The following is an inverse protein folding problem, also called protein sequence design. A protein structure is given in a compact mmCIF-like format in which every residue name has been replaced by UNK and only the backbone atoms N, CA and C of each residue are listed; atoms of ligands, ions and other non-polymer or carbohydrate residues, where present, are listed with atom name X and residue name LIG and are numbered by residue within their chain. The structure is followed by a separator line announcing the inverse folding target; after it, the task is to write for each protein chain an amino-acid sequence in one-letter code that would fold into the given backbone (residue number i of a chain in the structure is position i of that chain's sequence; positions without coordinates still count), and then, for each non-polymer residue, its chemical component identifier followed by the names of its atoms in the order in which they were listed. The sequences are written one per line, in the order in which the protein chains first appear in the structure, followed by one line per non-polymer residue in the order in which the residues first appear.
data_IF_396563853471
#
_entry.id   IF_396563853471
#
_cell.length_a   1.000
_cell.length_b   1.000
_cell.length_c   1.000
_cell.angle_alpha   90.00
_cell.angle_beta   90.00
_cell.angle_gamma   90.00
#
_symmetry.space_group_name_H-M   'P 1'
#
loop_
_entity.id
_entity.type
_entity.pdbx_description
1 polymer ?
#
# COMPACT_ATOMS: atom_id res chain seq x y z
N UNK A 1 14.06 13.50 6.81
CA UNK A 1 14.42 14.19 8.15
C UNK A 1 13.92 13.60 9.37
N UNK A 2 14.21 13.60 10.85
CA UNK A 2 14.30 13.08 11.79
C UNK A 2 13.89 14.01 13.17
N UNK A 3 13.70 15.28 12.67
CA UNK A 3 13.62 16.42 14.04
C UNK A 3 12.38 17.11 13.81
N UNK A 4 11.55 16.62 12.88
CA UNK A 4 10.03 17.35 13.37
C UNK A 4 8.91 16.59 14.53
N UNK A 5 8.61 17.34 15.29
CA UNK A 5 7.64 17.13 16.49
C UNK A 5 7.11 16.09 16.31
N UNK A 6 6.72 14.82 16.65
CA UNK A 6 5.54 14.04 16.94
C UNK A 6 4.62 14.36 17.35
N UNK A 7 3.03 14.10 16.75
CA UNK A 7 1.83 14.54 17.72
C UNK A 7 1.59 12.90 18.71
N UNK A 8 0.68 13.43 19.92
CA UNK A 8 0.11 12.35 20.67
C UNK A 8 -0.46 11.53 19.60
N UNK A 9 -0.98 11.43 18.60
CA UNK A 9 -1.54 10.68 17.76
C UNK A 9 -0.67 10.21 16.91
N UNK A 10 -0.50 8.31 17.41
CA UNK A 10 0.24 8.18 16.70
C UNK A 10 0.47 7.92 14.85
N UNK A 11 1.56 8.31 14.50
CA UNK A 11 1.66 8.59 12.85
C UNK A 11 1.96 9.61 12.38
N UNK A 12 1.49 10.47 13.56
CA UNK A 12 1.14 12.20 12.86
C UNK A 12 2.36 12.85 13.56
N UNK A 13 2.84 13.99 12.87
CA UNK A 13 3.83 14.83 13.17
C UNK A 13 3.41 16.59 12.94
N UNK A 14 3.90 17.38 13.13
CA UNK A 14 4.05 18.74 12.68
C UNK A 14 4.22 18.64 11.31
N UNK A 15 3.68 19.63 10.04
CA UNK A 15 3.85 19.03 9.20
C UNK A 15 5.45 19.58 8.62
N UNK A 16 6.53 19.13 7.98
CA UNK A 16 7.73 18.89 7.77
C UNK A 16 7.71 18.75 6.52
N UNK A 17 8.59 18.80 5.96
CA UNK A 17 9.80 18.82 4.45
C UNK A 17 10.69 18.18 4.16
N UNK A 18 11.08 17.64 3.35
CA UNK A 18 12.25 17.15 3.03
C UNK A 18 12.58 17.87 1.75
N UNK A 19 13.61 19.02 1.29
CA UNK A 19 14.22 19.67 0.20
C UNK A 19 15.37 18.92 0.04
N UNK A 20 15.52 18.87 -1.67
CA UNK A 20 16.77 17.90 -2.20
C UNK A 20 16.98 18.83 -3.68
N UNK A 21 18.13 19.10 -3.67
CA UNK A 21 19.01 19.53 -5.12
C UNK A 21 18.96 18.18 -5.97
N UNK A 22 18.40 17.73 -6.82
CA UNK A 22 18.61 16.76 -7.67
C UNK A 22 19.75 17.16 -8.95
N UNK A 23 20.06 18.37 -8.88
CA UNK A 23 21.49 18.66 -9.96
C UNK A 23 20.76 19.24 -11.18
N UNK A 24 21.65 18.73 -12.01
CA UNK A 24 21.29 18.93 -13.36
C UNK A 24 20.92 18.05 -14.19
N UNK A 25 20.26 17.89 -14.84
CA UNK A 25 19.62 16.88 -16.02
C UNK A 25 19.00 17.78 -17.71
N UNK A 26 18.92 17.63 -18.60
CA UNK A 26 18.23 17.77 -19.82
C UNK A 26 16.53 17.78 -19.64
N UNK A 27 15.98 18.47 -19.39
CA UNK A 27 14.68 18.88 -19.15
C UNK A 27 14.19 17.57 -20.01
N UNK A 28 14.47 17.11 -21.27
CA UNK A 28 13.62 15.85 -21.98
C UNK A 28 14.14 14.55 -21.34
N UNK A 29 15.08 14.91 -20.15
CA UNK A 29 14.97 13.19 -19.66
C UNK A 29 14.22 12.64 -19.07
N UNK A 30 13.79 10.97 -19.13
CA UNK A 30 12.99 10.19 -18.17
C UNK A 30 13.90 10.30 -16.89
N UNK A 31 13.31 10.99 -15.95
CA UNK A 31 13.57 11.42 -14.98
C UNK A 31 12.43 10.47 -13.79
N UNK A 32 13.42 9.32 -12.47
CA UNK A 32 12.02 8.97 -11.63
C UNK A 32 13.25 9.15 -10.30
N UNK A 33 13.32 9.43 -9.20
CA UNK A 33 13.21 9.00 -7.68
C UNK A 33 12.64 7.92 -7.00
N UNK A 34 13.78 7.38 -6.66
CA UNK A 34 13.71 6.47 -5.88
C UNK A 34 14.30 6.72 -4.43
N UNK A 35 13.38 6.36 -3.59
CA UNK A 35 13.43 6.80 -2.07
C UNK A 35 12.90 5.23 -1.40
N UNK A 36 14.01 4.97 -0.65
CA UNK A 36 14.08 3.80 0.78
C UNK A 36 13.60 4.31 1.77
N UNK A 37 12.62 3.89 2.73
CA UNK A 37 12.36 4.41 3.52
C UNK A 37 11.40 3.51 4.53
N UNK A 38 11.00 4.10 6.03
CA UNK A 38 9.91 3.63 6.71
C UNK A 38 8.66 4.46 7.12
N UNK A 39 7.80 4.15 7.81
CA UNK A 39 6.21 4.75 7.97
C UNK A 39 6.00 4.35 9.21
N UNK A 40 6.27 5.51 10.49
CA UNK A 40 5.37 5.05 11.53
C UNK A 40 3.75 4.79 11.10
N UNK A 41 3.05 4.19 10.81
CA UNK A 41 1.57 3.92 10.24
C UNK A 41 0.21 4.39 11.29
N UNK A 42 -0.17 5.74 11.06
CA UNK A 42 -1.68 5.68 12.40
C UNK A 42 -2.26 4.75 12.43
N UNK A 43 -3.19 4.31 13.34
CA UNK A 43 -3.63 3.31 13.67
C UNK A 43 -5.16 3.77 13.55
N UNK A 44 -6.48 2.42 13.87
CA UNK A 44 -7.70 3.07 13.88
C UNK A 44 -8.25 3.88 15.06
N UNK A 45 -7.26 4.49 15.76
CA UNK A 45 -7.63 5.70 16.79
C UNK A 45 -7.35 6.53 16.23
N UNK A 46 -6.61 6.78 15.45
CA UNK A 46 -6.17 8.14 14.74
C UNK A 46 -7.05 8.82 13.71
N UNK A 47 -7.83 7.36 12.66
CA UNK A 47 -8.69 7.57 12.40
C UNK A 47 -10.54 7.95 12.80
N UNK A 48 -10.50 7.65 14.31
CA UNK A 48 -11.63 8.03 14.84
C UNK A 48 -11.28 9.61 15.86
N UNK A 49 -10.12 9.73 16.32
CA UNK A 49 -9.55 10.74 16.40
C UNK A 49 -9.34 12.21 15.10
N UNK A 50 -9.42 11.77 14.27
CA UNK A 50 -9.57 12.81 13.01
C UNK A 50 -11.16 12.93 12.27
N UNK A 51 -12.17 11.87 12.70
CA UNK A 51 -13.68 12.35 12.18
C UNK A 51 -13.84 12.87 13.55
N UNK A 52 -13.19 12.92 14.47
CA UNK A 52 -14.01 13.77 15.63
C UNK A 52 -13.41 15.29 15.67
N UNK A 53 -12.01 15.45 15.00
CA UNK A 53 -11.22 17.08 14.67
C UNK A 53 -10.80 17.24 13.78
N UNK A 54 -11.26 18.29 13.25
CA UNK A 54 -11.07 18.68 11.31
C UNK A 54 -9.63 19.64 11.52
N UNK A 55 -9.61 19.72 12.74
CA UNK A 55 -7.89 20.49 13.00
C UNK A 55 -7.07 19.09 12.47
N UNK A 56 -7.13 18.01 13.08
CA UNK A 56 -5.88 17.15 12.56
C UNK A 56 -6.64 16.67 11.28
N UNK A 57 -5.52 16.92 10.28
CA UNK A 57 -5.51 16.31 9.25
C UNK A 57 -4.80 14.97 8.71
N UNK A 58 -4.45 14.40 7.69
CA UNK A 58 -3.41 13.36 7.35
C UNK A 58 -3.08 13.72 6.39
N UNK A 59 -2.04 14.10 5.97
CA UNK A 59 -1.62 14.91 4.66
C UNK A 59 -0.61 14.17 4.27
N UNK A 60 -0.83 13.22 3.20
CA UNK A 60 -0.27 12.27 2.92
C UNK A 60 1.22 13.06 1.74
N UNK A 61 2.44 12.32 1.25
CA UNK A 61 3.24 13.05 0.69
C UNK A 61 2.94 13.09 -0.78
N UNK A 62 3.35 14.60 -0.54
CA UNK A 62 3.10 15.21 -1.61
C UNK A 62 4.46 15.94 -2.08
N UNK A 63 4.73 16.43 -3.62
CA UNK A 63 5.80 16.63 -3.76
C UNK A 63 5.64 18.18 -4.04
N UNK A 64 6.90 18.85 -4.27
CA UNK A 64 6.61 19.85 -5.21
C UNK A 64 7.88 20.57 -5.92
N UNK A 65 8.04 21.38 -6.94
CA UNK A 65 9.08 21.72 -8.03
C UNK A 65 9.41 23.33 -7.68
N UNK A 66 10.27 23.97 -8.38
CA UNK A 66 10.39 25.46 -8.33
C UNK A 66 9.49 25.79 -9.52
N UNK A 67 8.54 27.37 -10.05
CA UNK A 67 8.28 27.54 -10.96
C UNK A 67 9.42 28.71 -11.80
N UNK A 68 9.17 28.99 -12.92
CA UNK A 68 9.93 30.00 -13.33
C UNK A 68 10.07 31.16 -12.18
N UNK A 69 9.07 31.20 -11.40
CA UNK A 69 9.10 32.48 -10.46
C UNK A 69 9.77 32.39 -8.99
N UNK A 70 10.56 31.01 -9.26
CA UNK A 70 10.78 30.25 -7.69
C UNK A 70 10.15 30.24 -6.77
N UNK A 71 9.02 29.93 -7.28
CA UNK A 71 8.14 29.99 -6.24
C UNK A 71 7.49 28.24 -5.89
N UNK A 72 7.42 27.50 -4.85
CA UNK A 72 7.13 26.18 -4.23
C UNK A 72 5.72 25.87 -5.29
N UNK A 73 5.37 25.03 -6.32
CA UNK A 73 4.72 24.33 -6.82
C UNK A 73 3.95 22.91 -6.77
N UNK A 74 2.84 22.32 -6.35
CA UNK A 74 2.58 20.84 -6.37
C UNK A 74 2.85 20.61 -7.66
N UNK A 75 3.53 19.58 -8.24
CA UNK A 75 3.64 18.51 -9.20
C UNK A 75 3.25 17.16 -9.13
N UNK A 76 3.28 16.82 -7.64
CA UNK A 76 3.04 15.45 -7.33
C UNK A 76 2.13 15.44 -6.29
N UNK A 77 0.65 15.52 -6.22
CA UNK A 77 -0.34 15.74 -5.29
C UNK A 77 -0.11 14.51 -4.34
N UNK A 78 -0.26 13.30 -4.75
CA UNK A 78 0.14 12.24 -3.86
C UNK A 78 1.56 11.22 -4.21
N UNK A 79 2.35 11.12 -3.69
CA UNK A 79 3.25 10.53 -4.47
C UNK A 79 3.69 9.46 -3.45
N UNK A 80 2.49 8.81 -3.03
CA UNK A 80 2.78 7.28 -2.14
C UNK A 80 3.39 7.24 -0.73
N UNK A 81 3.70 6.25 -0.44
CA UNK A 81 4.53 6.37 1.04
C UNK A 81 5.28 5.15 1.38
N UNK A 82 5.93 4.55 1.59
CA UNK A 82 6.63 3.00 1.73
C UNK A 82 6.07 1.63 2.43
N UNK A 83 5.56 0.92 1.67
CA UNK A 83 4.82 0.11 2.59
C UNK A 83 5.26 -0.70 3.34
N UNK A 84 5.20 -0.29 4.78
CA UNK A 84 5.19 -0.68 6.15
C UNK A 84 6.51 -0.46 6.43
N UNK A 85 7.68 -1.57 6.54
CA UNK A 85 9.31 -1.33 6.99
C UNK A 85 9.98 -1.27 6.04
N UNK A 86 11.03 -0.85 6.16
CA UNK A 86 12.39 -0.51 5.06
C UNK A 86 11.99 -0.57 3.64
N UNK A 87 11.40 -0.29 2.99
CA UNK A 87 10.74 -0.61 1.26
C UNK A 87 11.50 0.68 0.66
N UNK A 88 11.50 0.08 -0.64
CA UNK A 88 11.73 1.41 -1.90
C UNK A 88 10.52 1.85 -2.90
N UNK A 89 9.91 2.72 -2.71
CA UNK A 89 9.32 3.50 -3.60
C UNK A 89 9.38 4.13 -5.05
N UNK A 90 8.76 4.07 -6.23
CA UNK A 90 9.53 5.14 -7.21
C UNK A 90 8.40 6.42 -7.29
N UNK A 91 8.81 7.52 -8.07
CA UNK A 91 8.07 8.50 -8.02
C UNK A 91 8.55 8.85 -9.42
N UNK A 92 7.69 9.02 -9.91
CA UNK A 92 7.81 9.64 -11.61
C UNK A 92 7.74 11.24 -11.45
N UNK A 93 9.06 11.76 -12.08
CA UNK A 93 9.40 13.15 -12.33
C UNK A 93 9.45 13.51 -13.66
N UNK A 94 9.05 12.83 -14.73
CA UNK A 94 9.24 12.85 -15.84
C UNK A 94 8.58 14.10 -16.45
N UNK A 95 8.89 14.88 -17.29
CA UNK A 95 7.95 16.23 -17.69
C UNK A 95 7.14 17.24 -16.51
N UNK A 96 7.70 16.81 -14.91
CA UNK A 96 6.85 17.45 -13.83
C UNK A 96 7.60 19.09 -13.77
N UNK A 97 9.47 19.58 -14.54
CA UNK A 97 9.89 20.45 -13.71
C UNK A 97 9.13 21.29 -14.83
N UNK A 98 8.78 23.15 -14.30
CA UNK A 98 8.21 23.32 -15.40
C UNK A 98 9.63 25.21 -15.55
N UNK A 99 10.44 24.71 -14.67
CA UNK A 99 12.08 25.60 -15.03
C UNK A 99 13.26 24.76 -14.31
N UNK A 100 14.11 25.12 -15.08
CA UNK A 100 15.52 24.71 -14.67
C UNK A 100 16.11 24.61 -13.15
N UNK A 101 15.37 25.01 -12.49
CA UNK A 101 15.82 24.79 -11.34
C UNK A 101 15.19 23.24 -10.71
N UNK A 102 15.87 21.96 -10.70
CA UNK A 102 15.18 20.75 -10.33
C UNK A 102 15.26 20.73 -8.69
N UNK A 103 14.97 21.25 -8.02
CA UNK A 103 14.87 21.36 -6.43
C UNK A 103 13.25 20.94 -6.37
N UNK A 104 13.62 19.93 -5.52
CA UNK A 104 12.11 19.18 -5.11
C UNK A 104 11.65 19.21 -3.48
N UNK A 105 10.88 19.77 -3.22
CA UNK A 105 10.48 19.39 -1.96
C UNK A 105 9.33 18.56 -1.56
N UNK A 106 9.08 17.43 -0.83
CA UNK A 106 8.41 16.62 -0.41
C UNK A 106 8.17 17.05 1.00
N UNK A 107 6.82 17.49 0.97
CA UNK A 107 6.00 17.68 2.41
C UNK A 107 5.03 16.51 2.18
N UNK A 108 4.80 16.97 4.29
CA UNK A 108 4.22 15.86 4.66
C UNK A 108 4.05 15.94 6.25
N UNK A 109 2.94 15.00 7.08
CA UNK A 109 2.70 15.76 8.54
C UNK A 109 2.95 13.69 8.94
N UNK A 110 2.64 13.39 8.01
CA UNK A 110 3.18 11.67 8.07
C UNK A 110 4.28 11.70 8.90
N UNK A 111 4.76 10.39 10.19
CA UNK A 111 6.10 10.30 10.94
C UNK A 111 7.00 9.42 9.84
N UNK A 112 7.40 10.10 8.74
CA UNK A 112 8.16 9.15 7.17
C UNK A 112 9.50 9.67 7.54
N UNK A 113 10.40 8.43 7.60
CA UNK A 113 11.79 8.32 7.24
C UNK A 113 12.46 7.99 6.09
N UNK A 114 13.39 9.10 5.29
CA UNK A 114 14.05 8.07 4.30
C UNK A 114 15.43 8.15 5.09
N UNK A 115 15.52 7.15 4.59
CA UNK A 115 17.12 6.38 4.90
C UNK A 115 18.24 6.64 3.42
N UNK A 116 17.82 6.22 1.90
CA UNK A 116 18.23 6.43 1.17
C UNK A 116 17.33 7.27 0.10
N UNK A 117 18.13 8.04 -1.00
CA UNK A 117 17.37 8.56 -2.08
C UNK A 117 17.86 8.62 -3.25
N UNK A 118 17.83 8.33 -4.26
CA UNK A 118 18.89 8.29 -5.59
C UNK A 118 18.10 8.72 -6.45
N UNK A 119 18.63 9.59 -7.47
CA UNK A 119 17.52 10.01 -9.15
C UNK A 119 18.41 9.00 -10.19
N UNK A 120 17.20 8.52 -11.29
CA UNK A 120 18.07 8.37 -12.35
C UNK A 120 17.01 8.93 -13.41
N UNK A 121 18.19 9.46 -14.13
CA UNK A 121 17.77 10.03 -15.79
C UNK A 121 17.67 8.51 -16.71
N UNK A 122 18.15 7.70 -16.86
CA UNK A 122 17.82 6.55 -17.91
C UNK A 122 16.73 5.49 -17.01
N UNK A 123 15.81 5.56 -16.22
CA UNK A 123 14.75 4.81 -16.30
C UNK A 123 13.41 5.34 -16.89
N UNK A 124 12.83 4.61 -17.27
CA UNK A 124 11.91 5.01 -18.32
C UNK A 124 10.48 4.58 -17.29
N UNK A 125 9.86 5.58 -17.75
CA UNK A 125 8.32 5.28 -17.02
C UNK A 125 7.71 3.70 -16.93
N UNK A 126 7.69 3.24 -16.06
CA UNK A 126 6.86 1.71 -15.76
C UNK A 126 5.61 2.57 -16.39
N UNK A 127 4.82 1.92 -17.57
CA UNK A 127 3.71 2.23 -18.11
C UNK A 127 2.27 2.03 -17.17
N UNK A 128 1.20 2.06 -17.49
CA UNK A 128 0.12 1.78 -16.61
C UNK A 128 -0.37 0.63 -15.95
N UNK A 129 0.70 -0.46 -15.81
CA UNK A 129 0.60 -0.82 -14.36
C UNK A 129 0.87 -1.00 -12.84
N UNK A 130 1.12 0.32 -12.97
CA UNK A 130 1.46 0.89 -11.53
C UNK A 130 0.62 2.08 -11.11
N UNK A 131 -0.55 2.70 -11.57
CA UNK A 131 -0.61 3.88 -11.38
C UNK A 131 -2.38 3.65 -10.68
N UNK A 132 -1.72 4.11 -9.25
CA UNK A 132 -2.92 4.09 -8.35
C UNK A 132 -3.69 4.35 -8.23
N UNK A 133 -4.95 3.57 -8.64
CA UNK A 133 -6.00 3.79 -8.93
C UNK A 133 -7.16 4.13 -7.82
N UNK A 134 -6.75 4.15 -6.48
CA UNK A 134 -6.69 4.84 -5.38
C UNK A 134 -6.26 6.11 -5.16
N UNK A 135 -7.26 6.99 -5.07
CA UNK A 135 -7.21 8.24 -4.56
C UNK A 135 -7.18 7.98 -3.09
N UNK A 136 -6.38 7.71 -2.14
CA UNK A 136 -6.36 7.88 -0.77
C UNK A 136 -7.80 8.61 -0.58
N UNK A 137 -8.86 8.20 0.49
CA UNK A 137 -10.21 8.12 0.40
C UNK A 137 -9.83 9.03 2.26
N UNK A 138 -9.05 10.45 1.85
CA UNK A 138 -8.85 11.70 2.46
C UNK A 138 -10.56 12.57 2.18
N UNK A 139 -10.77 13.05 3.23
CA UNK A 139 -12.31 13.77 2.39
C UNK A 139 -11.82 15.35 1.95
N UNK A 140 -12.84 15.30 1.00
CA UNK A 140 -12.43 15.84 -0.13
C UNK A 140 -12.69 16.48 -1.37
N UNK A 141 -14.16 16.75 -1.45
CA UNK A 141 -14.82 16.89 -2.90
C UNK A 141 -13.95 17.55 -3.86
N UNK A 142 -13.13 16.70 -4.59
CA UNK A 142 -12.28 17.43 -5.94
C UNK A 142 -12.98 17.06 -6.99
N UNK A 143 -13.74 17.56 -8.27
CA UNK A 143 -14.34 17.45 -9.18
C UNK A 143 -13.10 16.43 -10.33
N UNK A 144 -13.67 15.44 -11.07
CA UNK A 144 -12.49 15.46 -12.07
C UNK A 144 -12.40 16.11 -13.23
N UNK A 145 -11.26 16.98 -13.28
CA UNK A 145 -11.55 17.33 -14.53
C UNK A 145 -11.18 16.33 -16.10
N UNK A 146 -11.35 16.86 -17.17
CA UNK A 146 -10.96 15.78 -18.13
C UNK A 146 -9.49 15.70 -18.63
N UNK A 147 -9.45 13.90 -19.05
CA UNK A 147 -8.09 13.50 -18.54
C UNK A 147 -7.67 14.04 -19.95
N UNK A 148 -6.20 14.06 -19.22
CA UNK A 148 -5.02 14.27 -19.58
C UNK A 148 -4.68 12.46 -19.53
N UNK A 149 -4.62 11.85 -20.85
CA UNK A 149 -3.86 10.71 -20.90
C UNK A 149 -2.39 10.70 -20.64
N UNK A 150 -2.06 9.92 -19.90
CA UNK A 150 -0.49 9.85 -19.68
C UNK A 150 0.02 9.42 -20.28
N UNK A 151 1.74 9.99 -21.00
CA UNK A 151 1.73 9.48 -21.81
C UNK A 151 2.26 7.73 -21.93
N UNK A 152 2.02 7.18 -23.09
CA UNK A 152 2.67 5.57 -23.17
C UNK A 152 3.30 5.38 -22.56
N UNK A 153 3.59 4.56 -21.72
CA UNK A 153 5.16 4.19 -20.64
C UNK A 153 5.53 2.81 -21.32
N UNK A 154 6.76 2.65 -22.26
CA UNK A 154 7.00 1.34 -22.62
C UNK A 154 6.83 0.39 -21.25
N UNK A 155 6.22 -1.18 -21.92
CA UNK A 155 5.87 -2.01 -20.37
C UNK A 155 7.37 -2.23 -19.41
N UNK A 156 7.46 -2.23 -18.92
CA UNK A 156 7.89 -3.07 -17.44
C UNK A 156 7.89 -4.18 -17.76
N UNK A 157 9.64 -5.23 -17.71
CA UNK A 157 9.85 -6.23 -17.94
C UNK A 157 8.22 -7.32 -16.93
N UNK A 158 7.31 -7.16 -17.44
CA UNK A 158 6.93 -8.04 -16.90
C UNK A 158 6.98 -9.53 -16.22
N UNK A 159 7.23 -10.50 -15.39
CA UNK A 159 7.72 -11.69 -14.90
C UNK A 159 6.09 -12.61 -15.28
N UNK A 160 5.99 -13.44 -15.88
CA UNK A 160 5.35 -14.14 -16.20
C UNK A 160 4.98 -14.59 -14.76
N UNK A 161 3.86 -14.84 -13.96
CA UNK A 161 3.08 -15.88 -12.91
C UNK A 161 3.23 -17.10 -13.54
N UNK A 162 3.78 -18.04 -12.41
CA UNK A 162 4.03 -19.34 -12.74
C UNK A 162 3.15 -20.16 -11.95
N UNK A 163 3.52 -19.74 -10.70
CA UNK A 163 2.36 -20.44 -9.55
C UNK A 163 2.57 -19.61 -8.50
N UNK A 164 0.92 -19.86 -8.11
CA UNK A 164 1.29 -19.26 -6.58
C UNK A 164 0.22 -20.69 -5.57
N UNK A 165 0.62 -20.51 -4.52
CA UNK A 165 0.53 -21.45 -3.14
C UNK A 165 0.01 -20.94 -2.48
N UNK A 166 -1.09 -21.11 -1.56
CA UNK A 166 -1.80 -20.45 -0.52
C UNK A 166 -1.52 -21.99 0.87
N UNK A 167 -0.44 -21.39 1.40
CA UNK A 167 -0.82 -22.64 2.62
C UNK A 167 -0.69 -21.42 4.32
N UNK A 168 -0.61 -22.28 5.02
CA UNK A 168 -0.01 -22.13 6.74
C UNK A 168 1.36 -21.99 6.70
N UNK A 169 1.91 -21.13 7.16
CA UNK A 169 3.11 -20.75 7.65
C UNK A 169 3.27 -20.73 9.08
N UNK A 170 2.65 -20.15 9.64
CA UNK A 170 2.49 -19.22 10.81
C UNK A 170 3.17 -18.62 11.27
N UNK A 171 3.73 -17.76 12.33
CA UNK A 171 4.04 -16.04 12.53
C UNK A 171 5.11 -15.36 12.36
N UNK A 172 5.74 -14.71 11.31
CA UNK A 172 6.74 -14.29 11.75
C UNK A 172 7.63 -13.72 12.88
N UNK A 173 8.31 -14.15 13.56
CA UNK A 173 9.20 -13.23 14.55
C UNK A 173 9.04 -12.21 14.93
N UNK A 174 9.10 -11.09 15.57
CA UNK A 174 8.76 -9.88 15.42
C UNK A 174 10.26 -9.48 16.21
N UNK A 175 10.50 -8.47 15.81
CA UNK A 175 12.07 -7.80 16.29
C UNK A 175 11.79 -6.37 16.32
N UNK A 176 12.14 -5.49 17.75
CA UNK A 176 12.13 -4.25 17.74
C UNK A 176 12.98 -3.17 18.00
N UNK A 177 13.08 -2.51 17.74
CA UNK A 177 14.01 -1.33 18.05
C UNK A 177 13.93 -1.27 19.40
N UNK A 178 15.22 -1.45 19.75
CA UNK A 178 14.85 -0.83 21.63
C UNK A 178 14.67 0.21 22.07
N UNK A 179 15.02 1.10 21.04
CA UNK A 179 14.86 2.82 21.51
C UNK A 179 13.12 3.29 20.49
N UNK A 180 12.79 2.03 20.26
CA UNK A 180 11.40 1.92 19.32
C UNK A 180 11.36 3.54 18.65
N UNK A 181 12.85 3.88 17.79
CA UNK A 181 12.60 4.74 17.11
C UNK A 181 12.44 4.57 15.59
N UNK A 182 12.27 2.75 15.19
CA UNK A 182 12.17 2.09 14.00
C UNK A 182 10.55 1.32 14.75
N UNK A 183 9.69 1.04 13.01
CA UNK A 183 8.85 0.13 13.14
C UNK A 183 9.39 -1.15 13.29
N UNK A 184 9.09 -1.88 14.21
CA UNK A 184 9.15 -3.67 14.34
C UNK A 184 9.39 -4.32 13.04
N UNK A 185 10.24 -5.12 12.75
CA UNK A 185 10.76 -6.40 11.55
C UNK A 185 9.95 -7.51 11.72
N UNK A 186 10.05 -8.00 10.92
CA UNK A 186 9.54 -9.34 11.36
C UNK A 186 10.35 -10.46 10.45
N UNK A 187 10.75 -11.22 10.82
CA UNK A 187 12.07 -12.15 10.90
C UNK A 187 11.49 -13.35 9.86
N UNK A 188 11.79 -13.78 8.94
CA UNK A 188 11.17 -14.30 7.20
C UNK A 188 11.95 -15.64 8.37
N UNK A 189 12.67 -16.04 8.45
CA UNK A 189 13.18 -16.98 8.41
C UNK A 189 12.90 -18.10 9.83
N UNK A 190 12.20 -17.26 10.98
CA UNK A 190 12.06 -17.38 12.48
C UNK A 190 10.46 -17.63 12.46
N UNK A 191 9.77 -18.47 13.12
CA UNK A 191 8.40 -18.30 13.31
C UNK A 191 7.97 -18.48 14.45
N UNK A 192 7.28 -17.71 15.45
CA UNK A 192 6.76 -17.77 16.54
C UNK A 192 6.18 -19.16 17.43
N UNK A 193 6.88 -19.59 17.97
CA UNK A 193 6.09 -21.44 18.61
C UNK A 193 4.73 -20.75 18.71
N UNK A 194 3.85 -19.62 19.28
CA UNK A 194 2.64 -19.91 19.85
C UNK A 194 1.89 -18.88 18.89
N UNK A 195 0.63 -18.74 18.47
CA UNK A 195 0.14 -17.49 17.81
C UNK A 195 0.13 -16.29 18.96
N UNK A 196 0.42 -15.08 18.00
CA UNK A 196 0.07 -13.82 18.96
C UNK A 196 -1.47 -13.36 19.12
N UNK A 197 -2.32 -13.82 17.78
CA UNK A 197 -3.68 -13.45 18.03
C UNK A 197 -4.70 -14.37 17.11
N UNK A 198 -6.17 -14.78 17.41
CA UNK A 198 -6.47 -15.45 16.53
C UNK A 198 -7.43 -14.79 15.19
N UNK A 199 -7.21 -15.62 13.96
CA UNK A 199 -7.89 -15.09 12.92
C UNK A 199 -9.70 -14.18 12.90
N UNK A 200 -10.11 -13.63 12.56
CA UNK A 200 -11.39 -12.88 11.91
C UNK A 200 -12.58 -14.34 12.04
N UNK A 201 -13.54 -14.53 12.14
CA UNK A 201 -14.69 -15.31 12.02
C UNK A 201 -15.23 -15.26 10.64
N UNK A 202 -15.16 -16.02 9.94
CA UNK A 202 -15.63 -16.05 8.80
C UNK A 202 -15.20 -17.34 7.65
N UNK A 203 -15.01 -17.15 6.47
CA UNK A 203 -14.16 -18.31 5.45
C UNK A 203 -13.33 -17.04 4.85
N UNK A 204 -12.18 -18.24 4.62
CA UNK A 204 -11.08 -17.86 3.63
C UNK A 204 -10.82 -18.55 2.74
N UNK A 205 -10.08 -18.70 1.41
CA UNK A 205 -9.52 -19.10 0.88
C UNK A 205 -8.91 -20.42 1.31
N UNK A 206 -9.08 -21.22 0.78
CA UNK A 206 -8.55 -22.95 1.10
C UNK A 206 -7.36 -22.68 0.72
N UNK A 207 -6.21 -23.84 1.27
CA UNK A 207 -4.93 -23.98 0.92
C UNK A 207 -5.19 -24.47 -0.21
N UNK A 208 -3.38 -24.58 -0.81
CA UNK A 208 -3.03 -24.70 -1.92
C UNK A 208 -3.48 -24.17 -3.31
N UNK A 209 -3.55 -24.36 -4.63
CA UNK A 209 -3.40 -23.31 -5.65
C UNK A 209 -3.94 -22.15 -5.56
N UNK A 210 -3.62 -21.06 -5.89
CA UNK A 210 -4.40 -19.67 -6.09
C UNK A 210 -4.04 -18.99 -7.05
N UNK A 211 -2.81 -19.50 -8.10
CA UNK A 211 -2.57 -19.09 -9.34
C UNK A 211 -3.79 -18.39 -10.19
N UNK A 212 -5.21 -18.97 -10.49
CA UNK A 212 -5.99 -18.34 -11.38
C UNK A 212 -6.35 -17.15 -10.42
N UNK A 213 -6.04 -16.76 -9.42
CA UNK A 213 -6.63 -15.73 -8.58
C UNK A 213 -6.04 -14.74 -7.96
N UNK A 214 -4.49 -14.65 -8.85
CA UNK A 214 -3.71 -13.92 -9.01
C UNK A 214 -2.94 -13.16 -9.70
N UNK A 215 -3.15 -14.09 -11.19
CA UNK A 215 -2.81 -13.87 -12.82
C UNK A 215 -3.50 -12.57 -13.54
N UNK A 216 -4.67 -11.51 -12.50
CA UNK A 216 -5.07 -10.47 -13.16
C UNK A 216 -5.68 -10.11 -11.54
N UNK A 217 -5.96 -8.85 -11.73
CA UNK A 217 -6.94 -8.05 -11.02
C UNK A 217 -8.43 -8.03 -11.26
N UNK A 218 -9.01 -8.80 -9.86
CA UNK A 218 -10.60 -8.62 -10.03
C UNK A 218 -10.92 -8.65 -8.77
N UNK A 219 -12.47 -8.60 -8.66
CA UNK A 219 -12.90 -9.51 -6.97
C UNK A 219 -13.06 -10.56 -6.60
N UNK A 220 -12.16 -11.20 -6.85
CA UNK A 220 -12.10 -12.35 -6.46
C UNK A 220 -10.87 -12.51 -5.96
N UNK A 221 -11.02 -12.58 -4.49
CA UNK A 221 -9.59 -12.01 -4.02
C UNK A 221 -8.91 -13.86 -3.31
N UNK A 222 -7.92 -13.63 -2.47
CA UNK A 222 -7.08 -14.56 -1.74
C UNK A 222 -7.25 -13.91 -0.70
N UNK A 223 -8.20 -14.15 0.18
CA UNK A 223 -8.25 -14.25 1.77
C UNK A 223 -7.57 -14.87 2.67
N UNK A 224 -6.32 -14.18 3.12
CA UNK A 224 -6.13 -14.89 3.79
C UNK A 224 -5.97 -15.04 5.30
N UNK A 225 -5.64 -15.57 6.35
CA UNK A 225 -5.97 -15.28 7.33
C UNK A 225 -4.93 -15.10 8.46
N UNK A 226 -4.50 -14.89 9.74
CA UNK A 226 -3.40 -14.57 9.61
C UNK A 226 -2.49 -16.20 10.20
N UNK A 227 -1.22 -15.59 10.10
CA UNK A 227 0.11 -16.92 9.61
C UNK A 227 -0.24 -17.44 8.83
N UNK A 228 -0.51 -17.26 7.31
CA UNK A 228 -1.11 -17.50 6.14
C UNK A 228 0.08 -16.90 5.17
N UNK A 229 0.46 -17.73 4.44
CA UNK A 229 1.42 -17.26 3.05
C UNK A 229 1.03 -17.64 1.96
N UNK A 230 1.33 -17.01 1.10
CA UNK A 230 1.43 -17.22 -0.70
C UNK A 230 2.89 -17.03 -0.99
N UNK A 231 3.13 -18.37 -1.62
CA UNK A 231 4.20 -18.69 -2.31
C UNK A 231 3.66 -18.49 -3.88
N UNK A 232 5.06 -17.60 -4.30
CA UNK A 232 4.57 -16.99 -5.59
C UNK A 232 5.66 -16.61 -6.80
N UNK A 233 5.78 -17.44 -7.76
CA UNK A 233 7.12 -18.12 -8.37
C UNK A 233 6.63 -17.54 -9.90
N UNK A 234 8.02 -16.60 -10.46
CA UNK A 234 7.87 -15.61 -11.63
C UNK A 234 8.28 -16.06 -12.50
N UNK A 235 8.59 -16.30 -13.92
CA UNK A 235 9.42 -17.23 -14.48
C UNK A 235 10.44 -15.76 -14.96
N UNK A 236 11.75 -16.07 -14.57
CA UNK A 236 13.15 -15.25 -15.09
C UNK A 236 13.66 -15.48 -16.59
N UNK A 237 12.74 -16.56 -17.02
CA UNK A 237 13.49 -17.12 -18.50
C UNK A 237 13.76 -15.98 -19.61
N UNK A 238 13.33 -14.98 -19.47
CA UNK A 238 13.34 -13.60 -20.53
C UNK A 238 13.69 -12.59 -19.28
N UNK A 239 14.73 -12.58 -18.79
CA UNK A 239 15.19 -11.30 -18.08
C UNK A 239 16.33 -11.02 -19.07
N UNK A 240 16.77 -9.54 -19.41
CA UNK A 240 18.13 -9.53 -20.04
C UNK A 240 19.49 -9.50 -19.63
N UNK A 241 20.52 -9.68 -19.97
CA UNK A 241 21.52 -10.15 -19.85
C UNK A 241 22.11 -8.33 -18.85
N UNK A 242 22.61 -8.56 -17.66
CA UNK A 242 23.19 -7.39 -17.05
C UNK A 242 24.07 -6.90 -17.67
N UNK A 243 24.66 -5.69 -17.70
CA UNK A 243 25.71 -4.90 -17.96
C UNK A 243 26.73 -5.17 -16.75
N UNK A 244 27.78 -5.11 -16.76
CA UNK A 244 29.28 -5.49 -15.92
C UNK A 244 29.12 -4.29 -14.98
N UNK A 245 29.10 -5.00 -13.55
CA UNK A 245 28.94 -4.05 -11.74
C UNK A 245 27.31 -3.47 -11.93
N UNK A 246 26.37 -4.35 -12.95
CA UNK A 246 24.79 -3.86 -12.53
C UNK A 246 24.32 -5.55 -11.50
N UNK A 247 23.41 -4.86 -10.54
CA UNK A 247 22.78 -5.54 -9.85
C UNK A 247 21.18 -5.43 -10.52
N UNK A 248 20.38 -6.55 -10.10
CA UNK A 248 19.12 -6.88 -10.63
C UNK A 248 18.22 -6.60 -9.07
N UNK A 249 17.18 -5.91 -9.32
CA UNK A 249 15.89 -5.94 -8.02
C UNK A 249 14.61 -5.59 -8.70
N UNK A 250 14.37 -6.25 -7.90
CA UNK A 250 12.42 -6.65 -8.56
C UNK A 250 11.35 -5.85 -7.65
N UNK A 251 9.99 -5.36 -8.15
CA UNK A 251 9.31 -4.71 -7.15
C UNK A 251 8.25 -6.22 -7.81
N UNK A 252 7.74 -6.02 -6.27
CA UNK A 252 6.40 -7.01 -6.67
C UNK A 252 5.19 -6.13 -6.20
N UNK A 253 4.45 -6.49 -7.30
CA UNK A 253 2.94 -5.29 -7.30
C UNK A 253 2.27 -6.22 -6.87
N UNK A 254 1.43 -6.24 -5.98
CA UNK A 254 0.30 -6.39 -4.97
C UNK A 254 -0.75 -5.66 -5.04
N UNK A 255 -2.03 -6.42 -5.30
CA UNK A 255 -3.01 -5.03 -5.16
C UNK A 255 -4.03 -6.05 -4.41
N UNK A 256 -4.56 -5.35 -3.37
CA UNK A 256 -5.29 -5.78 -2.70
C UNK A 256 -5.80 -5.04 -1.41
N UNK A 257 -6.93 -5.58 -0.38
CA UNK A 257 -6.81 -4.83 0.56
C UNK A 257 -6.80 -5.45 2.18
N UNK A 258 -6.00 -4.28 2.70
CA UNK A 258 -5.93 -4.68 4.03
C UNK A 258 -7.02 -4.20 5.22
N UNK A 259 -7.77 -5.50 6.55
CA UNK A 259 -8.67 -5.22 7.24
C UNK A 259 -7.86 -5.18 8.38
N UNK A 260 -8.26 -4.63 9.60
CA UNK A 260 -6.89 -4.33 10.91
C UNK A 260 -8.69 -4.88 11.39
N UNK A 261 -7.95 -5.49 12.61
CA UNK A 261 -8.78 -6.10 13.89
C UNK A 261 -9.09 -5.28 14.90
N UNK A 262 -8.15 -4.17 14.76
CA UNK A 262 -8.65 -3.32 15.84
C UNK A 262 -10.13 -2.46 16.36
N UNK A 263 -11.19 -2.44 17.38
CA UNK A 263 -12.20 -2.39 17.51
C UNK A 263 -13.11 -1.22 16.89
N UNK A 264 -12.04 0.02 17.06
CA UNK A 264 -12.94 0.94 15.97
C UNK A 264 -12.99 0.35 14.58
N UNK A 265 -11.93 -0.60 14.00
CA UNK A 265 -12.13 -0.66 12.25
C UNK A 265 -13.72 -0.99 12.32
N UNK A 266 -14.59 -1.09 11.33
CA UNK A 266 -15.82 -1.55 10.77
C UNK A 266 -15.41 -3.13 10.24
N UNK A 267 -16.59 -3.90 11.13
CA UNK A 267 -16.22 -5.55 10.82
C UNK A 267 -15.47 -5.99 11.66
N UNK A 268 -14.59 -5.22 12.46
CA UNK A 268 -13.29 -5.97 12.76
C UNK A 268 -13.28 -7.42 13.32
N UNK A 269 -14.23 -7.78 13.42
CA UNK A 269 -14.39 -9.50 14.20
C UNK A 269 -14.77 -10.52 12.94
N UNK A 270 -14.94 -9.94 11.80
CA UNK A 270 -15.52 -11.02 10.87
C UNK A 270 -14.56 -10.38 9.84
N UNK A 271 -14.44 -11.55 8.44
CA UNK A 271 -14.07 -11.36 7.40
C UNK A 271 -14.56 -10.90 6.66
N UNK A 272 -15.99 -11.14 6.39
CA UNK A 272 -17.28 -9.86 5.81
C UNK A 272 -17.59 -9.09 6.12
N UNK A 273 -18.28 -7.92 5.96
CA UNK A 273 -18.02 -8.19 4.12
C UNK A 273 -16.86 -8.18 3.56
N UNK A 274 -16.45 -8.91 2.20
CA UNK A 274 -15.88 -8.62 1.63
C UNK A 274 -16.03 -7.29 0.55
N UNK A 275 -14.44 -6.50 0.45
CA UNK A 275 -14.74 -5.84 -0.39
C UNK A 275 -14.50 -5.93 -1.82
N UNK A 276 -14.50 -5.02 -2.81
CA UNK A 276 -14.75 -4.87 -4.33
C UNK A 276 -13.46 -3.43 -5.18
N UNK A 277 -13.55 -4.24 -6.00
CA UNK A 277 -12.90 -2.46 -7.07
C UNK A 277 -13.77 -1.73 -6.90
N UNK A 278 -15.12 -1.73 -7.73
CA UNK A 278 -16.01 -0.34 -7.70
C UNK A 278 -16.69 0.16 -6.31
N UNK A 279 -16.31 -0.44 -5.30
CA UNK A 279 -16.88 0.21 -4.34
C UNK A 279 -16.70 1.50 -3.49
N UNK A 280 -17.49 2.22 -3.69
CA UNK A 280 -17.08 3.79 -3.52
C UNK A 280 -16.85 4.02 -2.10
N UNK A 281 -17.02 3.36 -0.84
CA UNK A 281 -16.53 3.37 0.65
C UNK A 281 -16.51 1.98 0.81
N UNK A 282 -15.66 1.69 2.15
CA UNK A 282 -15.73 0.56 2.91
C UNK A 282 -15.88 1.20 4.08
N UNK A 283 -17.25 0.62 5.06
CA UNK A 283 -17.75 -0.55 4.48
C UNK A 283 -19.33 0.29 3.63
N UNK A 284 -18.87 -0.89 2.17
CA UNK A 284 -20.35 -0.22 1.17
C UNK A 284 -21.81 0.01 1.62
N UNK A 285 -21.73 -0.86 2.78
CA UNK A 285 -23.32 -1.10 3.92
C UNK A 285 -23.33 -0.94 5.36
N UNK A 286 -23.60 0.24 6.18
CA UNK A 286 -23.58 -0.31 7.50
C UNK A 286 -24.57 -0.77 7.81
N UNK A 287 -24.47 -1.65 8.92
CA UNK A 287 -25.17 -2.33 10.11
C UNK A 287 -26.38 -1.72 10.21
N UNK A 288 -26.13 -0.51 10.28
CA UNK A 288 -27.69 -0.05 10.43
C UNK A 288 -28.89 0.47 9.51
N UNK A 289 -28.24 0.02 8.59
CA UNK A 289 -28.92 0.24 7.05
C UNK A 289 -29.25 1.63 6.24
N UNK A 290 -27.78 3.07 6.98
CA UNK A 290 -26.99 3.62 6.24
C UNK A 290 -26.09 3.47 5.19
N UNK A 291 -25.80 4.00 4.83
CA UNK A 291 -24.33 3.97 4.07
C UNK A 291 -23.56 5.69 4.31
N UNK A 292 -22.14 5.96 3.59
CA UNK A 292 -21.16 6.81 3.74
C UNK A 292 -21.64 7.71 2.30
N UNK A 293 -22.36 6.45 1.02
CA UNK A 293 -22.44 7.31 -0.11
C UNK A 293 -23.36 6.09 -1.14
N UNK A 294 -23.83 5.79 -1.97
CA UNK A 294 -24.63 5.37 -2.75
C UNK A 294 -25.28 3.41 -1.72
N UNK A 295 -26.14 3.33 -1.73
CA UNK A 295 -26.22 1.72 -1.50
C UNK A 295 -25.64 0.98 -2.65
N UNK A 296 -24.41 -0.33 -1.96
CA UNK A 296 -24.20 -0.92 -2.75
C UNK A 296 -23.49 -2.20 -2.23
N UNK A 297 -23.60 -2.71 -3.20
CA UNK A 297 -23.80 -4.64 -2.47
C UNK A 297 -22.22 -5.39 -2.95
N UNK A 298 -22.19 -6.20 -2.19
CA UNK A 298 -21.36 -7.27 -2.85
C UNK A 298 -21.43 -7.72 -4.58
N UNK A 299 -20.60 -8.28 -5.41
CA UNK A 299 -21.07 -8.48 -6.53
C UNK A 299 -21.48 -9.93 -6.50
N UNK A 300 -22.51 -10.33 -7.11
CA UNK A 300 -23.09 -11.40 -6.84
C UNK A 300 -23.35 -12.05 -8.20
N UNK A 301 -22.39 -12.20 -8.74
CA UNK A 301 -22.62 -12.98 -10.24
C UNK A 301 -22.74 -14.50 -10.61
N UNK A 302 -22.95 -15.06 -10.98
CA UNK A 302 -22.82 -16.64 -11.43
C UNK A 302 -20.82 -17.09 -11.31
N UNK A 303 -20.40 -16.12 -11.56
CA UNK A 303 -18.82 -16.34 -11.18
C UNK A 303 -18.39 -15.55 -9.64
N UNK A 304 -19.10 -15.15 -9.63
CA UNK A 304 -18.67 -14.73 -8.09
C UNK A 304 -19.12 -15.65 -6.73
N UNK A 305 -20.31 -16.08 -7.23
CA UNK A 305 -20.97 -17.56 -6.57
C UNK A 305 -19.98 -18.55 -6.96
N UNK A 306 -19.62 -18.89 -7.72
CA UNK A 306 -18.92 -20.03 -8.05
C UNK A 306 -17.54 -20.08 -7.31
N UNK A 307 -16.72 -18.66 -7.28
CA UNK A 307 -15.19 -18.35 -6.82
C UNK A 307 -15.72 -18.84 -5.27
N UNK A 308 -17.10 -18.16 -4.83
CA UNK A 308 -16.98 -18.38 -3.33
C UNK A 308 -17.06 -19.48 -2.58
N UNK A 309 -17.89 -20.99 -3.34
CA UNK A 309 -18.07 -21.93 -3.58
C UNK A 309 -16.36 -22.87 -3.66
N UNK A 310 -15.48 -22.55 -4.37
CA UNK A 310 -14.61 -23.45 -5.00
C UNK A 310 -13.20 -22.99 -4.03
N UNK A 311 -13.24 -21.23 -3.92
CA UNK A 311 -12.32 -21.24 -2.86
C UNK A 311 -12.07 -20.92 -1.81
N UNK A 312 -13.64 -19.86 -1.16
CA UNK A 312 -13.55 -19.61 0.13
C UNK A 312 -14.22 -20.24 0.90
N UNK A 313 -13.62 -21.33 1.62
CA UNK A 313 -13.92 -22.79 2.13
C UNK A 313 -13.67 -23.08 3.31
N UNK A 314 -11.98 -22.36 3.43
CA UNK A 314 -11.74 -23.38 4.93
C UNK A 314 -12.19 -21.80 6.33
N UNK A 315 -12.96 -22.38 7.26
CA UNK A 315 -13.60 -22.00 8.43
C UNK A 315 -12.56 -21.31 9.14
N UNK A 316 -12.36 -20.32 9.51
CA UNK A 316 -11.30 -19.84 11.08
C UNK A 316 -11.19 -20.79 12.15
N UNK A 317 -9.76 -21.11 12.10
CA UNK A 317 -9.86 -21.68 13.27
C UNK A 317 -9.33 -21.23 14.59
N UNK A 318 -9.84 -20.75 16.19
CA UNK A 318 -9.11 -20.26 17.04
C UNK A 318 -7.76 -20.91 16.72
N UNK A 319 -6.85 -20.28 16.68
CA UNK A 319 -5.08 -20.55 17.75
C UNK A 319 -4.76 -20.10 18.64
N UNK A 320 -5.69 -19.32 19.56
CA UNK A 320 -5.62 -19.04 20.81
C UNK A 320 -6.72 -19.90 21.82
N UNK A 321 -6.95 -20.64 22.77
CA UNK A 321 -8.09 -21.31 23.49
C UNK A 321 -8.23 -20.48 24.43
N UNK A 322 -9.91 -20.02 24.45
CA UNK A 322 -10.29 -18.85 25.49
C UNK A 322 -9.77 -19.78 26.49
N UNK A 323 -9.93 -18.71 27.49
CA UNK A 323 -9.56 -18.97 29.06
C UNK A 323 -11.00 -19.53 29.99
N UNK A 324 -12.35 -18.44 29.37
CA UNK A 324 -13.53 -18.98 29.80
C UNK A 324 -14.07 -18.84 28.22
N UNK A 325 -15.69 -19.88 28.25
CA UNK A 325 -16.70 -20.29 27.14
C UNK A 325 -16.78 -18.42 26.94
N UNK A 326 -16.61 -18.36 25.53
CA UNK A 326 -17.33 -17.79 24.08
C UNK A 326 -18.59 -17.42 24.38
N UNK A 327 -19.20 -16.80 25.37
CA UNK A 327 -20.43 -16.07 25.31
C UNK A 327 -21.02 -15.33 24.07
#
# INVERSE_FOLDING_TARGET
PTGFRRNRILGLADLHSLTLDLGGFPDSAPVALYLTGWVFWTDSNASRALMSNSRLRMIPPYLQVRNARGEWVTAVPDMGLPSGTNRTMRVDLTGKFPSADHRVRIVTNLCVYWDQIFLTTDDRPLGNALEPGFAASGAGDGERGPGTQPPAGLPATELPLVSAELHYRGFSTPSSDPEHLRPDWFDYVHVMAEAPWNPFLGRYTRYGAVDNLLEGTDDRLVVMATGDEATVTFSGRRLPLLKPGWKRDFFLYARGYAKDGEPNTAYYRTVEPLPFYEMANYPYSLASGRSYGPQQHYPNTPEQRRYLREYETRPARLLIPPLAPVF
#
